data_IF_985581314316
#
_entry.id   IF_985581314316
#
_cell.length_a   1.000
_cell.length_b   1.000
_cell.length_c   1.000
_cell.angle_alpha   90.00
_cell.angle_beta   90.00
_cell.angle_gamma   90.00
#
_symmetry.space_group_name_H-M   'P 1'
#
loop_
_entity.id
_entity.type
_entity.pdbx_description
1 polymer ?
#
# COMPACT_ATOMS: atom_id res chain seq x y z
N UNK A 1 3.70 22.85 33.57
CA UNK A 1 3.10 21.54 33.58
C UNK A 1 2.96 21.43 31.99
N UNK A 2 3.62 20.10 31.23
CA UNK A 2 3.96 19.90 30.36
C UNK A 2 2.50 19.40 29.11
N UNK A 3 2.32 19.45 28.27
CA UNK A 3 1.44 19.18 27.33
C UNK A 3 2.36 17.53 27.11
N UNK A 4 1.96 16.79 27.24
CA UNK A 4 2.12 15.56 26.85
C UNK A 4 1.67 15.04 25.69
N UNK A 5 2.37 14.77 24.66
CA UNK A 5 2.18 14.40 23.17
C UNK A 5 1.38 13.10 23.26
N UNK A 6 0.28 13.35 22.85
CA UNK A 6 -0.68 12.76 21.99
C UNK A 6 -0.24 11.99 20.16
N UNK A 7 0.73 12.03 20.03
CA UNK A 7 1.74 11.81 18.96
C UNK A 7 2.80 10.76 19.19
N UNK A 8 1.57 8.98 19.27
CA UNK A 8 2.44 7.92 19.63
C UNK A 8 1.64 6.74 18.73
N UNK A 9 0.58 7.08 17.74
CA UNK A 9 0.27 5.83 16.68
C UNK A 9 0.55 5.73 15.47
N UNK A 10 2.14 6.23 15.93
CA UNK A 10 3.20 6.27 14.33
C UNK A 10 4.55 5.86 14.15
N UNK A 11 4.34 4.31 15.38
CA UNK A 11 5.70 3.36 15.52
C UNK A 11 5.22 1.88 15.76
N UNK A 12 3.85 1.42 15.29
CA UNK A 12 3.78 -0.20 15.40
C UNK A 12 4.04 -0.64 13.88
N UNK A 13 4.74 -0.68 13.81
CA UNK A 13 5.45 -1.70 12.59
C UNK A 13 4.65 -3.16 13.24
N UNK A 14 3.96 -4.02 11.99
CA UNK A 14 3.72 -5.03 12.60
C UNK A 14 4.96 -5.92 12.44
N UNK A 15 4.98 -6.79 13.95
CA UNK A 15 5.95 -7.04 14.31
C UNK A 15 6.13 -6.83 16.46
N UNK A 16 5.88 -5.09 16.51
CA UNK A 16 6.15 -4.56 17.79
C UNK A 16 5.11 -5.43 18.95
N UNK A 17 3.82 -6.33 18.64
CA UNK A 17 3.32 -6.58 19.48
C UNK A 17 2.96 -8.32 19.29
N UNK A 18 3.88 -9.01 19.21
CA UNK A 18 4.46 -10.83 20.08
C UNK A 18 3.86 -11.47 18.67
N UNK A 19 2.54 -11.13 18.12
CA UNK A 19 1.91 -12.27 16.88
C UNK A 19 2.54 -12.06 15.65
N UNK A 20 3.00 -13.04 15.24
CA UNK A 20 3.67 -13.35 13.51
C UNK A 20 2.45 -13.61 12.93
N UNK A 21 2.62 -12.64 11.19
CA UNK A 21 1.45 -12.80 10.84
C UNK A 21 0.81 -14.30 10.44
N UNK A 22 -0.74 -14.42 10.11
CA UNK A 22 -1.34 -15.38 10.03
C UNK A 22 -0.98 -16.32 9.43
N UNK A 23 -1.04 -17.53 8.82
CA UNK A 23 -0.43 -18.48 7.48
C UNK A 23 -1.12 -17.97 6.69
N UNK A 24 -2.48 -17.80 6.95
CA UNK A 24 -3.22 -16.93 5.60
C UNK A 24 -2.73 -15.56 4.98
N UNK A 25 -2.23 -14.55 5.76
CA UNK A 25 -1.74 -13.48 5.36
C UNK A 25 -0.26 -13.82 4.93
N UNK A 26 0.83 -15.06 5.32
CA UNK A 26 1.92 -15.02 5.06
C UNK A 26 1.93 -15.35 3.68
N UNK A 27 0.73 -16.22 2.96
CA UNK A 27 0.34 -16.78 1.68
C UNK A 27 -0.16 -16.06 0.83
N UNK A 28 -0.60 -14.56 1.54
CA UNK A 28 -1.04 -13.90 1.14
C UNK A 28 0.26 -12.87 0.26
N UNK A 29 1.25 -12.70 1.04
CA UNK A 29 2.43 -11.83 1.29
C UNK A 29 3.20 -12.55 0.06
N UNK A 30 3.16 -13.94 0.30
CA UNK A 30 4.12 -14.79 -1.29
C UNK A 30 3.18 -14.68 -2.30
N UNK A 31 2.46 -15.05 -2.59
CA UNK A 31 1.44 -14.76 -3.47
C UNK A 31 0.91 -13.67 -4.25
N UNK A 32 1.33 -12.55 -3.35
CA UNK A 32 1.36 -10.88 -4.19
C UNK A 32 2.51 -10.32 -4.22
N UNK A 33 3.75 -10.92 -3.74
CA UNK A 33 5.06 -10.43 -4.10
C UNK A 33 5.88 -9.79 -4.85
N UNK A 34 5.48 -10.58 -6.47
CA UNK A 34 5.55 -9.43 -7.13
C UNK A 34 4.52 -8.57 -7.84
N UNK A 35 3.36 -8.62 -7.41
CA UNK A 35 2.51 -7.70 -7.44
C UNK A 35 2.73 -6.26 -6.91
N UNK A 36 3.06 -6.50 -5.46
CA UNK A 36 3.72 -5.44 -4.92
C UNK A 36 4.71 -4.91 -5.35
N UNK A 37 5.60 -5.19 -5.53
CA UNK A 37 6.73 -4.99 -6.13
C UNK A 37 6.77 -4.00 -7.53
N UNK A 38 5.81 -4.23 -8.18
CA UNK A 38 5.80 -3.65 -9.19
C UNK A 38 5.05 -2.69 -9.03
N UNK A 39 3.65 -2.68 -8.12
CA UNK A 39 3.09 -1.26 -7.33
C UNK A 39 4.73 -0.32 -7.01
N UNK A 40 5.19 -1.34 -5.90
CA UNK A 40 5.91 0.68 -5.64
C UNK A 40 7.19 0.82 -6.80
N UNK A 41 7.63 0.00 -7.80
CA UNK A 41 7.96 0.69 -9.22
C UNK A 41 7.27 1.57 -9.69
N UNK A 42 6.03 1.29 -9.96
CA UNK A 42 4.68 1.65 -10.55
C UNK A 42 4.43 3.17 -9.74
N UNK A 43 4.61 3.25 -8.54
CA UNK A 43 4.42 4.29 -7.43
C UNK A 43 5.48 5.29 -7.92
N UNK A 44 7.05 4.90 -7.95
CA UNK A 44 8.06 5.64 -7.62
C UNK A 44 7.95 6.39 -9.20
N UNK A 45 7.98 5.52 -10.38
CA UNK A 45 7.55 6.45 -11.32
C UNK A 45 6.48 7.04 -11.72
N UNK A 46 5.33 7.15 -11.27
CA UNK A 46 4.55 7.92 -11.24
C UNK A 46 4.67 8.96 -9.82
N UNK A 47 5.60 9.38 -9.34
CA UNK A 47 5.98 10.56 -8.43
C UNK A 47 7.09 11.26 -9.53
N UNK A 48 7.57 10.46 -9.75
CA UNK A 48 8.84 11.10 -10.58
C UNK A 48 8.20 12.28 -11.96
N UNK A 49 7.11 11.09 -12.20
CA UNK A 49 6.66 12.10 -13.54
C UNK A 49 5.97 13.36 -13.34
N UNK A 50 5.57 12.97 -11.67
CA UNK A 50 4.50 14.28 -11.34
C UNK A 50 5.43 15.40 -10.96
N UNK A 51 7.08 15.05 -10.33
CA UNK A 51 8.21 16.26 -10.08
C UNK A 51 8.26 17.06 -11.57
N UNK A 52 8.00 15.54 -12.51
CA UNK A 52 9.12 16.49 -14.04
C UNK A 52 7.68 17.96 -14.76
N UNK A 53 7.75 18.76 -14.98
CA UNK A 53 6.73 19.76 -15.36
C UNK A 53 6.74 19.67 -16.88
N UNK A 54 7.92 18.80 -17.47
CA UNK A 54 7.23 18.35 -19.06
C UNK A 54 6.97 17.24 -19.27
N UNK A 55 5.89 16.48 -18.53
CA UNK A 55 5.64 15.32 -18.34
C UNK A 55 4.36 15.34 -18.81
N UNK A 56 3.69 14.71 -19.73
CA UNK A 56 2.26 15.04 -20.24
C UNK A 56 1.23 14.43 -19.67
N UNK A 57 0.08 15.31 -19.07
CA UNK A 57 -0.78 14.56 -18.50
C UNK A 57 -1.80 12.75 -18.56
N UNK A 58 -1.24 12.71 -19.84
CA UNK A 58 -1.72 11.29 -20.34
C UNK A 58 -0.92 10.32 -19.98
N UNK A 59 0.41 10.87 -19.63
CA UNK A 59 1.06 9.96 -18.88
C UNK A 59 1.20 9.78 -17.94
N UNK A 60 0.88 10.44 -16.33
CA UNK A 60 0.56 10.54 -15.03
C UNK A 60 -0.60 9.54 -15.37
N UNK A 61 -1.51 9.82 -15.87
CA UNK A 61 -3.31 9.12 -15.91
C UNK A 61 -2.88 7.62 -15.92
N UNK A 62 -1.69 7.36 -17.29
CA UNK A 62 -1.36 5.92 -17.55
C UNK A 62 -0.91 5.55 -16.45
N UNK A 63 0.02 6.03 -15.58
CA UNK A 63 0.90 5.68 -14.47
C UNK A 63 -0.34 5.56 -13.43
N UNK A 64 -1.23 5.93 -13.48
CA UNK A 64 -2.69 6.23 -11.87
C UNK A 64 -3.40 5.13 -12.00
N UNK A 65 -3.96 4.88 -13.88
CA UNK A 65 -4.58 3.39 -13.91
C UNK A 65 -3.55 2.14 -13.75
N UNK A 66 -2.57 1.98 -14.13
CA UNK A 66 -1.77 0.73 -14.19
C UNK A 66 -1.26 0.60 -12.20
N UNK A 67 -1.43 1.61 -11.63
CA UNK A 67 -0.92 1.50 -10.08
C UNK A 67 -2.50 1.31 -9.67
N UNK A 68 -3.55 1.39 -9.74
CA UNK A 68 -4.85 0.97 -9.55
C UNK A 68 -5.35 -0.57 -9.75
N UNK A 69 -4.72 -0.97 -11.01
CA UNK A 69 -5.26 -1.97 -11.69
C UNK A 69 -4.50 -2.76 -10.66
N UNK A 70 -3.13 -2.61 -10.45
CA UNK A 70 -2.29 -3.26 -9.55
C UNK A 70 -2.42 -3.81 -8.16
N UNK A 71 -2.76 -2.73 -7.22
CA UNK A 71 -3.70 -2.52 -6.03
C UNK A 71 -4.70 -3.35 -6.09
N UNK A 72 -5.82 -3.66 -7.21
CA UNK A 72 -6.87 -4.20 -7.03
C UNK A 72 -6.77 -5.45 -7.77
N UNK A 73 -5.59 -6.20 -7.85
CA UNK A 73 -5.30 -7.18 -8.49
C UNK A 73 -5.04 -7.97 -6.81
N UNK A 74 -4.00 -6.90 -5.68
CA UNK A 74 -3.70 -7.26 -4.62
C UNK A 74 -5.00 -8.01 -3.47
N UNK A 75 -5.66 -6.60 -4.04
CA UNK A 75 -6.68 -6.60 -3.05
C UNK A 75 -7.62 -8.39 -3.29
N UNK A 76 -7.88 -8.58 -4.56
CA UNK A 76 -8.54 -9.86 -4.78
C UNK A 76 -7.97 -10.87 -4.36
N UNK A 77 -6.70 -11.05 -4.14
CA UNK A 77 -6.06 -11.86 -3.41
C UNK A 77 -5.92 -11.66 -1.81
N UNK A 78 -6.19 -10.71 -0.94
CA UNK A 78 -6.79 -10.60 0.34
C UNK A 78 -6.94 -11.52 0.99
N UNK A 79 -7.08 -11.90 2.40
CA UNK A 79 -7.52 -12.86 3.18
C UNK A 79 -8.54 -11.65 3.96
N UNK A 80 -8.26 -10.70 3.84
CA UNK A 80 -9.42 -9.83 4.20
C UNK A 80 -10.75 -9.69 3.54
N UNK A 81 -11.70 -10.47 3.80
CA UNK A 81 -12.84 -10.06 2.36
C UNK A 81 -13.97 -9.34 3.47
N UNK A 82 -13.83 -8.37 4.26
CA UNK A 82 -14.41 -7.43 5.40
C UNK A 82 -14.49 -5.99 4.83
N UNK A 83 -15.84 -5.47 5.18
CA UNK A 83 -15.91 -3.87 5.64
C UNK A 83 -15.12 -3.35 7.06
N UNK A 84 -14.22 -3.00 7.11
CA UNK A 84 -14.23 -2.21 8.29
C UNK A 84 -14.33 -1.34 8.15
N UNK A 85 -14.78 -0.54 9.86
CA UNK A 85 -15.22 0.53 9.86
C UNK A 85 -14.74 2.05 8.92
N UNK A 86 -13.31 1.76 8.51
CA UNK A 86 -12.69 2.61 8.25
C UNK A 86 -12.41 2.47 6.54
N UNK A 87 -13.58 1.58 5.75
CA UNK A 87 -12.85 0.98 4.23
C UNK A 87 -12.44 -0.15 3.93
N UNK A 88 -12.05 -0.57 3.31
CA UNK A 88 -11.51 -1.77 2.72
C UNK A 88 -10.17 -2.01 3.53
N UNK A 89 -9.90 -3.13 4.08
CA UNK A 89 -8.16 -3.61 4.21
C UNK A 89 -7.35 -4.64 3.13
#
# INVERSE_FOLDING_TARGET
MGYGGMTGVYGMGPGMMGYGYSKDYQKFLDETRDLRKALNEKRFEYFEALRNPDTKPETIEKLAKEIYELKKKIYEKSPYKGFGPWGCY
#
